data_IF_826748629296
#
_entry.id   IF_826748629296
#
_cell.length_a   1.000
_cell.length_b   1.000
_cell.length_c   1.000
_cell.angle_alpha   90.00
_cell.angle_beta   90.00
_cell.angle_gamma   90.00
#
_symmetry.space_group_name_H-M   'P 1'
#
loop_
_entity.id
_entity.type
_entity.pdbx_description
1 polymer ?
#
# COMPACT_ATOMS: atom_id res chain seq x y z
N UNK A 1 -31.76 54.60 43.04
CA UNK A 1 -31.76 54.96 41.72
C UNK A 1 -30.17 54.68 40.90
N UNK A 2 -29.40 54.45 41.46
CA UNK A 2 -27.89 54.30 41.22
C UNK A 2 -27.69 52.95 40.24
N UNK A 3 -27.90 52.33 42.00
CA UNK A 3 -28.00 50.74 41.45
C UNK A 3 -28.59 50.40 40.13
N UNK A 4 -29.45 50.67 40.15
CA UNK A 4 -30.67 50.12 39.09
C UNK A 4 -30.24 50.40 37.97
N UNK A 5 -29.56 51.55 37.07
CA UNK A 5 -29.12 52.08 36.43
C UNK A 5 -27.83 51.57 36.11
N UNK A 6 -26.98 50.74 37.16
CA UNK A 6 -26.12 49.97 36.82
C UNK A 6 -26.36 48.48 36.23
N UNK A 7 -27.51 48.13 37.08
CA UNK A 7 -27.05 46.67 36.78
C UNK A 7 -28.16 46.83 35.31
N UNK A 8 -28.97 47.79 34.72
CA UNK A 8 -29.12 48.08 32.95
C UNK A 8 -28.18 48.12 32.33
N UNK A 9 -27.53 48.70 32.81
CA UNK A 9 -26.03 49.06 31.79
C UNK A 9 -25.20 47.83 31.83
N UNK A 10 -25.15 47.23 32.71
CA UNK A 10 -24.60 45.32 32.95
C UNK A 10 -25.35 44.60 31.95
N UNK A 11 -26.61 44.67 31.74
CA UNK A 11 -27.35 44.16 31.17
C UNK A 11 -27.41 43.97 29.49
N UNK A 12 -27.31 45.69 29.19
CA UNK A 12 -27.20 46.43 28.12
C UNK A 12 -25.49 45.50 27.10
N UNK A 13 -24.73 45.65 28.14
CA UNK A 13 -23.35 45.45 27.59
C UNK A 13 -23.55 43.92 27.55
N UNK A 14 -24.20 43.35 28.64
CA UNK A 14 -24.29 41.83 28.37
C UNK A 14 -24.92 41.52 26.81
N UNK A 15 -25.73 41.72 26.80
CA UNK A 15 -26.87 41.67 25.65
C UNK A 15 -25.56 42.00 24.36
N UNK A 16 -25.06 43.28 24.50
CA UNK A 16 -24.25 43.39 23.18
C UNK A 16 -23.02 42.65 22.88
N UNK A 17 -22.19 42.25 23.79
CA UNK A 17 -21.62 41.85 23.62
C UNK A 17 -22.07 39.84 23.06
N UNK A 18 -22.94 39.60 23.41
CA UNK A 18 -23.68 38.16 23.48
C UNK A 18 -23.97 38.57 21.66
N UNK A 19 -24.99 39.74 21.29
CA UNK A 19 -25.03 39.68 19.65
C UNK A 19 -24.13 39.75 18.83
N UNK A 20 -22.90 40.77 19.51
CA UNK A 20 -21.55 40.75 18.52
C UNK A 20 -20.97 38.98 18.33
N UNK A 21 -20.75 38.27 19.07
CA UNK A 21 -20.29 37.25 19.07
C UNK A 21 -21.36 35.97 18.54
N UNK A 22 -22.43 36.27 18.42
CA UNK A 22 -23.35 35.31 18.09
C UNK A 22 -23.00 35.70 16.04
N UNK A 23 -22.96 36.63 15.99
CA UNK A 23 -23.13 37.25 14.47
C UNK A 23 -21.52 37.29 13.73
N UNK A 24 -20.90 37.04 14.87
CA UNK A 24 -19.40 37.09 13.78
C UNK A 24 -18.15 36.31 14.23
N UNK A 25 -18.53 35.32 15.39
CA UNK A 25 -17.94 34.23 15.70
C UNK A 25 -17.23 33.48 14.24
N UNK A 26 -18.36 32.97 13.63
CA UNK A 26 -17.80 32.01 12.39
C UNK A 26 -16.91 32.87 11.20
N UNK A 27 -17.08 34.28 11.04
CA UNK A 27 -16.61 35.05 9.86
C UNK A 27 -15.20 35.21 9.78
N UNK A 28 -14.42 34.38 9.11
CA UNK A 28 -12.77 34.54 8.83
C UNK A 28 -12.30 33.62 9.83
N UNK A 29 -12.76 32.66 10.19
CA UNK A 29 -12.29 31.31 10.35
C UNK A 29 -12.10 30.35 9.46
N UNK A 30 -10.59 30.02 9.21
CA UNK A 30 -9.88 29.27 8.54
C UNK A 30 -9.89 28.20 9.38
N UNK A 31 -9.97 26.46 8.93
CA UNK A 31 -9.40 25.58 9.77
C UNK A 31 -8.83 24.43 8.07
N UNK A 32 -7.53 24.38 8.25
CA UNK A 32 -6.93 23.52 7.11
C UNK A 32 -6.35 22.33 8.37
N UNK A 33 -7.07 20.86 7.47
CA UNK A 33 -6.06 19.93 8.54
C UNK A 33 -5.46 18.90 7.20
N UNK A 34 -4.22 18.96 7.36
CA UNK A 34 -3.24 18.10 6.24
C UNK A 34 -2.14 16.83 7.11
N UNK A 35 -2.23 16.13 6.27
CA UNK A 35 -1.23 14.80 7.03
C UNK A 35 0.18 15.42 6.04
N UNK A 36 1.47 15.51 6.99
CA UNK A 36 2.38 15.98 6.71
C UNK A 36 3.26 15.41 5.50
N UNK A 37 2.45 13.98 5.18
CA UNK A 37 2.94 12.66 4.16
C UNK A 37 1.86 12.37 4.16
N UNK A 38 1.93 12.21 1.96
CA UNK A 38 0.75 12.01 1.57
C UNK A 38 0.61 10.00 1.81
N UNK A 39 2.09 9.80 1.60
CA UNK A 39 2.00 8.17 2.03
C UNK A 39 3.14 7.89 3.15
N UNK A 40 3.00 6.53 3.79
CA UNK A 40 4.12 6.08 4.72
C UNK A 40 3.74 4.89 4.65
N UNK A 41 4.66 4.52 5.31
CA UNK A 41 4.79 2.48 5.51
C UNK A 41 3.75 1.79 7.20
N UNK A 42 3.13 1.14 7.15
CA UNK A 42 2.62 0.44 8.27
C UNK A 42 3.71 0.19 9.41
N UNK A 43 3.55 0.79 10.04
CA UNK A 43 4.25 0.85 12.02
C UNK A 43 4.69 2.50 12.20
N UNK A 44 4.96 2.85 10.91
CA UNK A 44 5.55 4.69 11.01
C UNK A 44 4.03 5.54 11.57
N UNK A 45 4.91 6.74 12.30
CA UNK A 45 4.23 7.54 12.65
C UNK A 45 4.19 8.82 11.45
N UNK A 46 2.92 9.44 11.42
CA UNK A 46 3.07 10.83 10.76
C UNK A 46 2.82 11.91 11.33
N UNK A 47 2.94 13.17 11.09
CA UNK A 47 1.85 14.26 11.61
C UNK A 47 0.76 14.84 10.80
N UNK A 48 -0.80 14.70 11.45
CA UNK A 48 -1.41 16.03 11.17
C UNK A 48 -1.03 17.57 11.59
N UNK A 49 -1.32 18.01 10.77
CA UNK A 49 -0.84 18.88 11.00
C UNK A 49 -2.19 20.35 11.05
N UNK A 50 -2.67 20.82 12.23
CA UNK A 50 -3.82 21.87 12.25
C UNK A 50 -3.53 22.91 11.97
N UNK A 51 -4.32 23.40 10.91
CA UNK A 51 -3.95 24.79 10.66
C UNK A 51 -5.37 25.86 11.30
N UNK A 52 -5.41 26.46 11.83
CA UNK A 52 -6.42 27.83 12.36
C UNK A 52 -5.99 28.70 12.08
N UNK A 53 -7.14 29.42 11.60
CA UNK A 53 -6.99 30.85 11.67
C UNK A 53 -8.03 31.89 11.83
N UNK A 54 -7.80 32.79 12.92
CA UNK A 54 -9.08 33.35 13.06
C UNK A 54 -8.55 35.17 12.42
N UNK A 55 -9.02 35.50 11.65
CA UNK A 55 -8.50 36.51 10.53
C UNK A 55 -9.45 37.48 11.09
N UNK A 56 -10.14 37.70 12.20
CA UNK A 56 -10.59 39.08 12.49
C UNK A 56 -10.31 39.85 13.90
N UNK A 57 -10.63 40.37 13.98
CA UNK A 57 -10.21 41.28 15.37
C UNK A 57 -10.84 40.82 16.85
N UNK A 58 -12.29 39.94 16.68
CA UNK A 58 -12.60 39.29 17.55
C UNK A 58 -11.73 38.33 17.89
N UNK A 59 -11.78 37.84 19.80
CA UNK A 59 -10.89 37.26 20.21
C UNK A 59 -11.84 35.94 20.46
N UNK A 60 -11.38 34.83 20.77
CA UNK A 60 -12.41 33.66 20.54
C UNK A 60 -11.55 32.28 21.35
N UNK A 61 -12.31 33.06 23.35
CA UNK A 61 -11.11 32.39 24.01
C UNK A 61 -10.97 30.41 24.74
N UNK A 62 -12.63 30.01 23.71
CA UNK A 62 -12.60 28.58 23.64
C UNK A 62 -13.41 28.05 22.52
N UNK A 63 -12.53 27.72 21.65
CA UNK A 63 -13.17 27.17 20.18
C UNK A 63 -12.85 25.47 20.27
N UNK A 64 -13.65 24.36 20.16
CA UNK A 64 -13.05 23.54 20.75
C UNK A 64 -13.02 22.98 18.84
N UNK A 65 -12.09 22.50 18.15
CA UNK A 65 -12.10 21.86 16.75
C UNK A 65 -12.21 20.24 16.86
N UNK A 66 -13.50 19.74 16.23
CA UNK A 66 -13.70 18.40 16.62
C UNK A 66 -13.48 17.67 14.75
N UNK A 67 -12.58 16.49 14.70
CA UNK A 67 -13.14 15.84 13.72
C UNK A 67 -13.01 14.38 13.97
N UNK A 68 -13.02 13.65 12.80
CA UNK A 68 -13.07 11.99 12.83
C UNK A 68 -12.21 11.23 11.74
N UNK A 69 -11.49 10.05 12.33
CA UNK A 69 -10.38 9.53 11.79
C UNK A 69 -10.99 7.98 12.01
N UNK A 70 -10.36 7.12 11.01
CA UNK A 70 -10.22 5.72 11.02
C UNK A 70 -9.67 5.10 12.62
N UNK A 71 -10.21 4.22 13.16
CA UNK A 71 -9.98 3.78 14.59
C UNK A 71 -8.37 3.11 14.29
N UNK A 72 -8.31 2.68 13.23
CA UNK A 72 -6.68 2.30 13.00
C UNK A 72 -5.57 3.52 13.00
N UNK A 73 -6.06 4.41 13.11
CA UNK A 73 -5.03 5.70 13.25
C UNK A 73 -5.44 5.74 14.87
N UNK A 74 -4.16 5.29 15.16
CA UNK A 74 -3.69 5.24 16.76
C UNK A 74 -2.84 7.07 17.21
N UNK A 75 -3.54 7.52 17.82
CA UNK A 75 -2.81 8.75 18.51
C UNK A 75 -2.12 8.13 20.05
N UNK A 76 -1.22 9.28 20.32
CA UNK A 76 -0.08 8.28 21.35
C UNK A 76 -1.14 8.57 22.54
N UNK A 77 -0.59 7.13 23.21
CA UNK A 77 -1.33 7.14 24.82
C UNK A 77 -1.60 8.07 25.75
N UNK A 78 -0.72 9.42 25.64
CA UNK A 78 -0.99 10.54 26.88
C UNK A 78 -1.71 11.71 26.04
N UNK A 79 -2.37 11.35 25.20
CA UNK A 79 -3.47 12.00 24.64
C UNK A 79 -4.45 12.20 25.19
N UNK A 80 -5.14 13.32 26.01
CA UNK A 80 -6.40 13.33 26.65
C UNK A 80 -7.74 13.57 25.24
N UNK A 81 -7.49 13.87 24.13
CA UNK A 81 -8.03 14.55 23.47
C UNK A 81 -8.95 13.69 22.86
N UNK A 82 -8.52 12.82 22.47
CA UNK A 82 -9.21 11.22 21.51
C UNK A 82 -9.89 10.24 22.25
N UNK A 83 -11.08 10.13 21.41
CA UNK A 83 -11.77 8.64 22.34
C UNK A 83 -12.04 7.83 21.22
N UNK A 84 -11.79 6.74 21.54
CA UNK A 84 -11.88 5.58 20.26
C UNK A 84 -13.17 5.04 20.53
N UNK A 85 -14.22 4.63 19.74
CA UNK A 85 -15.11 3.58 19.73
C UNK A 85 -15.55 3.19 18.50
N UNK A 86 -16.15 3.34 17.37
CA UNK A 86 -16.16 2.87 16.34
C UNK A 86 -15.00 3.47 15.15
N UNK A 87 -14.98 4.75 15.00
CA UNK A 87 -14.34 5.57 14.93
C UNK A 87 -13.07 6.43 15.77
N UNK A 88 -11.85 6.95 15.79
CA UNK A 88 -11.68 7.54 16.39
C UNK A 88 -11.43 9.23 16.80
N UNK A 89 -12.68 9.97 17.20
CA UNK A 89 -13.16 11.06 17.52
C UNK A 89 -11.71 11.87 18.46
N UNK A 90 -10.99 13.15 17.92
CA UNK A 90 -10.18 13.78 18.46
C UNK A 90 -11.21 15.59 18.89
N UNK A 91 -11.24 16.01 19.88
CA UNK A 91 -11.54 17.37 20.58
C UNK A 91 -10.79 18.16 20.77
N UNK A 92 -9.79 19.29 20.21
CA UNK A 92 -8.96 19.88 20.53
C UNK A 92 -9.59 21.38 20.91
N UNK A 93 -9.01 22.09 22.08
CA UNK A 93 -8.77 23.06 22.21
C UNK A 93 -7.55 24.39 22.03
N UNK A 94 -8.64 25.40 21.78
CA UNK A 94 -8.04 26.68 21.20
C UNK A 94 -8.79 27.55 21.88
N UNK A 95 -7.88 28.78 22.16
CA UNK A 95 -8.21 30.03 22.30
C UNK A 95 -7.23 30.88 21.08
N UNK A 96 -7.94 31.60 20.69
CA UNK A 96 -7.30 32.66 19.34
C UNK A 96 -7.58 34.18 20.16
N UNK A 97 -6.48 35.21 20.03
CA UNK A 97 -6.87 36.25 20.11
C UNK A 97 -6.72 36.88 18.34
N UNK A 98 -6.62 38.00 18.56
CA UNK A 98 -7.60 38.65 17.00
C UNK A 98 -6.24 38.35 15.86
N UNK A 99 -6.55 38.35 14.57
CA UNK A 99 -5.78 38.10 13.61
C UNK A 99 -4.67 37.11 14.02
N UNK A 100 -4.82 35.57 14.91
CA UNK A 100 -3.90 35.07 15.00
C UNK A 100 -4.01 33.68 14.19
N UNK A 101 -3.28 33.31 13.96
CA UNK A 101 -3.05 31.82 13.39
C UNK A 101 -2.00 31.47 14.35
N UNK A 102 -2.79 29.79 14.27
CA UNK A 102 -2.24 28.51 15.41
C UNK A 102 -2.12 27.46 14.50
N UNK A 103 -1.02 26.75 14.32
CA UNK A 103 -0.45 25.33 13.74
C UNK A 103 0.39 24.23 14.83
N UNK A 104 -0.52 23.31 14.59
CA UNK A 104 -0.01 22.38 15.99
C UNK A 104 0.41 20.78 15.11
N UNK A 105 1.09 20.28 15.55
CA UNK A 105 1.56 19.00 14.60
C UNK A 105 1.01 17.55 15.80
N UNK A 106 0.16 16.51 15.22
CA UNK A 106 0.02 16.36 15.78
C UNK A 106 0.31 14.60 15.65
N UNK A 107 1.07 13.90 15.80
CA UNK A 107 1.80 12.38 15.57
C UNK A 107 0.39 11.41 15.75
N UNK A 108 0.57 10.72 14.64
CA UNK A 108 -0.23 9.78 14.71
C UNK A 108 0.37 8.16 13.86
N UNK A 109 0.36 7.44 14.70
CA UNK A 109 0.69 6.06 14.43
C UNK A 109 0.03 5.58 13.75
N UNK A 110 0.63 4.41 12.38
CA UNK A 110 -0.31 4.02 11.77
C UNK A 110 -0.40 2.61 11.02
N UNK A 111 -0.91 1.60 12.06
CA UNK A 111 -0.69 0.15 12.69
C UNK A 111 -0.98 -0.71 11.72
N UNK A 112 -2.36 -0.01 10.77
CA UNK A 112 -2.83 -0.28 9.37
C UNK A 112 -2.69 -0.60 8.32
N UNK A 113 -2.56 -1.51 7.23
CA UNK A 113 -2.22 -0.84 5.70
C UNK A 113 -3.45 -0.36 5.26
N UNK A 114 -3.80 0.61 4.38
CA UNK A 114 -5.05 1.12 4.29
C UNK A 114 -4.54 2.72 3.51
N UNK A 115 -6.25 2.91 2.96
CA UNK A 115 -6.33 4.30 2.91
C UNK A 115 -7.06 5.03 3.97
N UNK A 116 -6.64 6.40 4.22
CA UNK A 116 -7.52 6.83 5.86
C UNK A 116 -7.75 8.20 5.73
N UNK A 117 -9.00 8.42 5.68
CA UNK A 117 -9.72 9.84 6.04
C UNK A 117 -10.01 10.22 6.78
N UNK A 118 -9.40 12.07 7.59
CA UNK A 118 -9.64 12.76 8.29
C UNK A 118 -11.09 12.91 7.75
N UNK A 119 -12.14 12.82 8.66
CA UNK A 119 -13.63 13.53 7.65
C UNK A 119 -14.29 14.78 9.06
N UNK A 120 -14.96 14.72 8.57
CA UNK A 120 -16.15 15.62 9.92
C UNK A 120 -15.92 16.71 10.78
N UNK A 121 -14.89 17.41 10.40
CA UNK A 121 -14.51 18.61 10.63
C UNK A 121 -15.23 19.90 11.48
N UNK A 122 -15.29 20.22 12.68
CA UNK A 122 -16.31 21.01 12.88
C UNK A 122 -16.06 21.85 13.91
N UNK A 123 -16.34 23.31 13.66
CA UNK A 123 -15.35 24.52 14.73
C UNK A 123 -16.57 24.44 16.01
N UNK A 124 -16.64 24.51 17.14
CA UNK A 124 -17.96 24.73 18.31
C UNK A 124 -17.09 25.36 18.88
N UNK A 125 -18.22 26.43 19.57
CA UNK A 125 -17.75 27.77 20.29
C UNK A 125 -19.11 28.17 21.19
N UNK A 126 -18.84 27.83 22.42
CA UNK A 126 -19.83 27.93 23.65
C UNK A 126 -20.32 29.54 23.92
N UNK A 127 -19.75 30.42 22.91
CA UNK A 127 -19.98 32.00 23.42
C UNK A 127 -19.30 32.12 24.42
N UNK A 128 -18.85 34.04 24.59
CA UNK A 128 -18.08 34.34 25.53
C UNK A 128 -18.45 33.83 26.97
N UNK A 129 -19.64 33.78 27.35
CA UNK A 129 -20.46 33.32 28.72
C UNK A 129 -20.70 31.89 28.19
N UNK A 130 -20.22 31.02 27.43
CA UNK A 130 -20.26 29.47 27.74
C UNK A 130 -22.02 28.96 27.42
N UNK A 131 -23.12 29.77 27.48
CA UNK A 131 -24.60 29.69 27.34
C UNK A 131 -24.96 29.34 26.31
N UNK A 132 -23.78 29.48 24.98
CA UNK A 132 -24.59 28.88 23.69
C UNK A 132 -23.70 28.46 23.25
N UNK A 133 -24.23 26.82 22.45
CA UNK A 133 -23.20 26.06 21.44
C UNK A 133 -23.60 26.80 19.74
N UNK A 134 -22.39 27.15 19.48
CA UNK A 134 -22.53 27.95 18.48
C UNK A 134 -21.33 26.43 17.54
N UNK A 135 -22.25 26.02 15.92
CA UNK A 135 -21.59 25.12 15.60
C UNK A 135 -20.87 25.64 13.85
N UNK A 136 -19.50 25.20 13.15
CA UNK A 136 -19.72 25.69 12.04
C UNK A 136 -18.66 24.52 11.64
N UNK A 137 -19.48 23.60 10.50
CA UNK A 137 -18.97 22.53 10.00
C UNK A 137 -18.45 22.95 8.37
N UNK A 138 -16.97 22.45 8.51
CA UNK A 138 -15.48 22.44 7.73
C UNK A 138 -15.75 21.63 6.64
N UNK A 139 -15.98 21.88 5.79
CA UNK A 139 -15.67 20.97 4.05
C UNK A 139 -13.98 20.49 4.08
N UNK A 140 -13.41 20.13 4.89
CA UNK A 140 -12.39 19.32 4.70
C UNK A 140 -12.10 18.32 4.84
N UNK A 141 -11.36 17.71 3.88
CA UNK A 141 -11.12 16.32 3.92
C UNK A 141 -9.66 15.78 3.37
N UNK A 142 -8.96 15.39 3.81
CA UNK A 142 -7.49 14.84 3.79
C UNK A 142 -6.89 13.49 4.10
N UNK A 143 -6.67 12.83 3.20
CA UNK A 143 -6.18 11.26 2.81
C UNK A 143 -4.72 10.86 3.00
N UNK A 144 -4.64 10.19 4.03
CA UNK A 144 -3.28 9.46 3.55
C UNK A 144 -3.69 7.66 3.13
N UNK A 145 -2.34 7.38 2.52
CA UNK A 145 -2.33 5.80 1.98
C UNK A 145 -0.96 5.29 2.97
N UNK A 146 -0.97 4.49 3.42
CA UNK A 146 -0.31 3.80 4.83
C UNK A 146 -0.20 2.36 3.44
N UNK A 147 0.80 2.49 2.85
CA UNK A 147 1.68 1.04 2.50
C UNK A 147 1.59 0.06 3.36
N UNK A 148 1.42 -1.48 2.73
CA UNK A 148 1.89 -2.26 3.55
C UNK A 148 3.60 -2.66 4.01
N UNK A 149 3.94 -2.96 5.34
CA UNK A 149 5.37 -3.34 5.78
C UNK A 149 5.79 -4.45 4.61
N UNK A 150 7.47 -4.30 4.31
CA UNK A 150 8.04 -5.47 3.74
C UNK A 150 7.83 -6.36 5.29
N UNK A 151 8.01 -7.87 4.54
CA UNK A 151 8.45 -8.52 5.54
C UNK A 151 10.09 -8.53 6.21
N UNK A 152 10.69 -9.26 7.26
CA UNK A 152 12.00 -9.21 7.32
C UNK A 152 13.15 -9.74 6.20
N UNK A 153 13.71 -9.06 5.81
CA UNK A 153 15.13 -9.19 4.76
C UNK A 153 15.91 -10.75 4.83
N UNK A 154 15.94 -11.32 6.11
CA UNK A 154 16.59 -12.50 6.81
C UNK A 154 15.85 -13.32 6.35
N UNK A 155 14.71 -13.81 6.66
CA UNK A 155 13.80 -14.19 6.42
C UNK A 155 13.37 -14.61 5.04
N UNK A 156 12.99 -13.54 3.82
CA UNK A 156 12.92 -13.18 2.88
C UNK A 156 13.63 -13.92 1.68
N UNK A 157 15.16 -14.07 2.66
CA UNK A 157 16.77 -14.36 1.71
C UNK A 157 16.68 -15.54 1.15
N UNK A 158 16.16 -16.60 1.38
CA UNK A 158 15.99 -17.86 0.99
C UNK A 158 15.07 -17.69 -0.24
N UNK A 159 13.65 -16.93 -0.43
CA UNK A 159 12.76 -16.56 -1.68
C UNK A 159 13.18 -15.63 -2.19
N UNK A 160 13.94 -14.90 -1.72
CA UNK A 160 14.88 -13.84 -3.13
C UNK A 160 15.51 -15.06 -4.28
N UNK A 161 16.18 -15.91 -3.08
CA UNK A 161 17.66 -16.92 -3.88
C UNK A 161 17.07 -17.78 -4.62
N UNK A 162 15.45 -18.24 -4.46
CA UNK A 162 15.13 -18.60 -5.77
C UNK A 162 14.32 -18.37 -6.62
N UNK A 163 13.80 -17.29 -6.56
CA UNK A 163 13.13 -16.50 -7.56
C UNK A 163 14.46 -15.69 -8.22
N UNK A 164 15.69 -15.17 -7.97
CA UNK A 164 16.60 -14.83 -8.88
C UNK A 164 17.04 -16.09 -9.49
N UNK A 165 17.54 -17.54 -8.70
CA UNK A 165 17.75 -18.41 -9.45
C UNK A 165 17.46 -18.84 -10.49
N UNK A 166 16.13 -18.94 -10.42
CA UNK A 166 14.77 -19.04 -11.28
C UNK A 166 15.12 -18.21 -12.71
N UNK A 167 15.21 -16.69 -12.55
CA UNK A 167 15.10 -15.56 -13.25
C UNK A 167 16.76 -15.52 -14.19
N UNK A 168 17.47 -16.18 -13.92
CA UNK A 168 18.74 -16.61 -14.07
C UNK A 168 18.64 -17.72 -14.87
N UNK A 169 18.25 -18.68 -14.24
CA UNK A 169 18.09 -19.79 -15.72
C UNK A 169 17.55 -19.51 -16.60
N UNK A 170 16.32 -19.21 -16.68
CA UNK A 170 15.35 -18.61 -18.05
C UNK A 170 16.39 -17.84 -18.88
N UNK A 171 17.15 -16.62 -18.60
CA UNK A 171 18.39 -16.05 -18.80
C UNK A 171 19.32 -16.61 -20.19
N UNK A 172 19.91 -17.96 -19.65
CA UNK A 172 20.59 -18.58 -20.12
C UNK A 172 19.55 -19.63 -21.45
N UNK A 173 18.30 -19.80 -21.76
CA UNK A 173 17.99 -20.10 -22.70
C UNK A 173 17.79 -19.45 -24.57
N UNK A 174 18.16 -18.52 -24.48
CA UNK A 174 17.90 -17.22 -25.00
C UNK A 174 19.07 -16.51 -25.71
N UNK A 175 20.11 -16.77 -26.26
CA UNK A 175 21.07 -15.96 -26.48
C UNK A 175 20.88 -14.50 -27.31
N UNK A 176 21.36 -13.35 -27.77
CA UNK A 176 20.88 -12.59 -28.61
C UNK A 176 22.49 -12.38 -29.83
N UNK A 177 22.14 -12.90 -30.78
CA UNK A 177 23.06 -13.43 -31.65
C UNK A 177 23.68 -11.49 -31.96
N UNK A 178 23.34 -11.02 -31.84
CA UNK A 178 23.97 -9.44 -31.92
C UNK A 178 24.32 -8.54 -31.21
N UNK A 179 24.47 -9.41 -29.77
CA UNK A 179 25.77 -8.94 -28.56
C UNK A 179 26.89 -9.42 -28.39
N UNK A 180 28.18 -9.40 -28.92
CA UNK A 180 29.10 -10.35 -28.57
C UNK A 180 28.97 -10.29 -27.33
N UNK A 181 29.53 -11.11 -26.31
CA UNK A 181 29.80 -11.01 -25.26
C UNK A 181 31.41 -11.51 -25.00
N UNK A 182 31.76 -12.34 -25.50
CA UNK A 182 33.54 -13.08 -25.40
C UNK A 182 33.31 -13.72 -26.22
N UNK A 183 34.62 -15.16 -26.78
CA UNK A 183 34.99 -16.15 -26.97
C UNK A 183 35.50 -16.95 -25.82
N UNK A 184 34.85 -18.34 -26.07
CA UNK A 184 35.36 -19.42 -25.22
C UNK A 184 35.90 -20.90 -26.26
N UNK A 185 36.77 -22.15 -25.36
CA UNK A 185 36.58 -23.14 -26.02
C UNK A 185 35.53 -23.43 -26.61
N UNK A 186 35.54 -24.39 -27.35
CA UNK A 186 34.69 -25.67 -28.31
C UNK A 186 33.90 -26.63 -27.43
N UNK A 187 32.61 -26.45 -26.76
CA UNK A 187 32.81 -28.09 -26.05
C UNK A 187 31.50 -28.79 -27.13
N UNK A 188 31.60 -30.09 -26.74
CA UNK A 188 30.31 -31.05 -28.10
C UNK A 188 29.16 -30.81 -28.38
N UNK A 189 28.53 -30.11 -26.87
CA UNK A 189 27.11 -29.28 -26.76
C UNK A 189 26.96 -28.01 -27.87
N UNK A 190 28.41 -27.36 -28.29
CA UNK A 190 27.95 -26.73 -29.23
C UNK A 190 27.72 -26.66 -30.90
N UNK A 191 26.79 -25.58 -31.07
CA UNK A 191 26.82 -25.63 -32.67
C UNK A 191 27.91 -25.02 -33.53
N UNK A 192 28.26 -25.93 -34.31
CA UNK A 192 29.42 -25.69 -35.11
C UNK A 192 28.78 -24.49 -36.06
N UNK A 193 27.99 -23.62 -36.21
CA UNK A 193 27.52 -22.25 -36.80
C UNK A 193 28.00 -21.24 -35.75
N UNK A 194 27.94 -21.24 -34.61
CA UNK A 194 28.95 -20.35 -33.58
C UNK A 194 30.47 -20.42 -33.53
N UNK A 195 30.98 -21.14 -33.94
CA UNK A 195 32.72 -21.45 -33.74
C UNK A 195 32.76 -20.26 -34.92
N UNK A 196 33.68 -19.89 -33.98
CA UNK A 196 34.83 -18.24 -34.75
C UNK A 196 35.59 -18.81 -34.88
N UNK A 197 36.26 -19.21 -36.41
CA UNK A 197 37.00 -19.26 -37.80
C UNK A 197 38.18 -18.90 -37.15
N UNK A 198 38.40 -17.35 -37.11
CA UNK A 198 39.19 -16.32 -36.83
C UNK A 198 40.18 -16.61 -35.37
N UNK A 199 39.27 -17.23 -34.65
CA UNK A 199 40.01 -17.30 -33.12
C UNK A 199 40.60 -18.72 -33.39
N UNK A 200 39.56 -19.46 -33.67
CA UNK A 200 40.15 -21.15 -33.80
C UNK A 200 41.68 -21.30 -34.74
N UNK A 201 41.56 -20.39 -35.86
CA UNK A 201 43.42 -20.16 -36.86
C UNK A 201 44.29 -19.54 -35.63
N UNK A 202 44.03 -18.96 -34.75
CA UNK A 202 45.23 -18.10 -34.15
C UNK A 202 45.49 -19.05 -32.36
N UNK A 203 44.61 -19.38 -32.14
CA UNK A 203 45.03 -20.23 -31.27
C UNK A 203 45.29 -21.47 -31.06
N UNK A 204 45.08 -22.33 -32.56
CA UNK A 204 45.32 -23.25 -32.74
C UNK A 204 43.86 -24.62 -32.22
N UNK A 205 43.23 -23.97 -31.48
CA UNK A 205 41.60 -24.99 -30.54
C UNK A 205 40.63 -24.24 -31.40
N UNK A 206 39.73 -25.16 -31.33
CA UNK A 206 38.10 -24.92 -31.65
C UNK A 206 37.71 -23.71 -30.74
N UNK A 207 37.23 -22.44 -31.05
CA UNK A 207 36.65 -21.30 -30.44
C UNK A 207 35.32 -21.20 -30.68
N UNK A 208 34.60 -20.54 -30.21
CA UNK A 208 32.79 -20.12 -30.19
C UNK A 208 33.08 -19.24 -29.50
N UNK A 209 31.59 -18.06 -30.03
CA UNK A 209 31.42 -16.94 -30.04
C UNK A 209 30.33 -17.02 -29.18
N UNK A 210 30.52 -16.48 -27.72
CA UNK A 210 29.34 -16.18 -26.88
C UNK A 210 28.67 -15.10 -27.01
N UNK A 211 27.52 -14.68 -27.32
CA UNK A 211 26.84 -13.60 -26.94
C UNK A 211 26.03 -13.49 -25.77
N UNK A 212 25.90 -12.42 -25.67
CA UNK A 212 24.87 -11.47 -24.36
C UNK A 212 23.52 -11.93 -24.65
N UNK A 213 22.62 -11.37 -23.81
CA UNK A 213 21.61 -11.87 -23.79
C UNK A 213 20.74 -10.17 -23.79
N UNK A 214 19.77 -10.08 -24.63
CA UNK A 214 18.64 -8.76 -24.60
C UNK A 214 17.78 -8.78 -23.88
N UNK A 215 16.82 -9.69 -23.30
CA UNK A 215 16.13 -10.66 -22.66
C UNK A 215 15.76 -9.58 -21.41
N UNK A 216 14.51 -8.71 -21.36
CA UNK A 216 14.34 -8.13 -19.62
C UNK A 216 14.10 -9.08 -19.45
N UNK A 217 14.16 -9.51 -17.56
CA UNK A 217 13.55 -10.07 -16.95
C UNK A 217 12.64 -9.37 -16.19
N UNK A 218 12.07 -10.56 -15.85
CA UNK A 218 10.13 -9.95 -15.57
C UNK A 218 9.54 -10.61 -14.54
N UNK A 219 9.40 -10.16 -13.19
CA UNK A 219 8.63 -11.29 -12.12
C UNK A 219 7.22 -10.77 -12.31
N UNK A 220 6.31 -11.60 -12.22
CA UNK A 220 4.64 -11.21 -12.35
C UNK A 220 4.44 -12.08 -10.94
N UNK A 221 3.56 -10.81 -9.65
CA UNK A 221 3.29 -11.56 -8.52
C UNK A 221 1.78 -11.82 -8.91
N UNK A 222 0.91 -12.83 -8.52
CA UNK A 222 -0.23 -13.35 -8.68
C UNK A 222 -0.34 -13.81 -7.58
N UNK A 223 -0.99 -12.76 -6.47
CA UNK A 223 -1.40 -12.49 -5.05
C UNK A 223 -2.85 -13.11 -5.45
N UNK A 224 -3.04 -14.43 -4.63
CA UNK A 224 -4.40 -14.79 -4.15
C UNK A 224 -4.72 -14.48 -2.72
N UNK A 225 -5.68 -13.84 -2.55
CA UNK A 225 -6.69 -13.28 -1.33
C UNK A 225 -7.94 -13.93 -0.99
N UNK A 226 -8.05 -14.85 -1.64
CA UNK A 226 -9.61 -15.43 -1.63
C UNK A 226 -9.46 -16.57 -0.18
N UNK A 227 -10.78 -16.63 0.73
CA UNK A 227 -11.19 -17.55 2.03
C UNK A 227 -10.99 -18.65 1.73
N UNK A 228 -10.35 -19.45 2.30
CA UNK A 228 -9.71 -20.66 2.78
C UNK A 228 -10.39 -21.51 3.89
N UNK A 229 -12.01 -21.16 3.89
CA UNK A 229 -12.73 -21.60 4.74
C UNK A 229 -13.50 -20.84 5.89
N UNK A 230 -14.12 -20.99 6.72
CA UNK A 230 -15.01 -20.56 7.88
C UNK A 230 -14.38 -19.71 8.54
N UNK A 231 -13.33 -19.55 9.29
CA UNK A 231 -12.30 -18.49 9.31
C UNK A 231 -10.99 -17.96 8.58
N UNK A 232 -11.60 -16.73 8.64
CA UNK A 232 -10.82 -15.36 8.00
C UNK A 232 -9.81 -15.50 8.43
N UNK A 233 -8.59 -15.67 8.20
CA UNK A 233 -6.73 -15.43 9.03
C UNK A 233 -7.05 -14.21 8.23
N UNK A 234 -7.16 -13.09 8.70
CA UNK A 234 -6.94 -11.49 8.32
C UNK A 234 -4.98 -11.65 8.13
N UNK A 235 -4.08 -11.87 9.09
CA UNK A 235 -3.21 -12.51 9.31
C UNK A 235 -2.16 -12.76 8.43
N UNK A 236 -3.00 -14.24 7.64
CA UNK A 236 -2.39 -14.49 6.82
C UNK A 236 -2.72 -13.81 5.70
N UNK A 237 -3.42 -13.38 5.08
CA UNK A 237 -3.77 -12.50 3.66
C UNK A 237 -2.98 -11.00 4.16
N UNK A 238 -2.51 -10.15 5.30
CA UNK A 238 -1.77 -9.17 5.50
C UNK A 238 -0.20 -9.40 4.94
N UNK A 239 -0.10 -10.56 5.82
CA UNK A 239 1.47 -10.98 5.56
C UNK A 239 1.42 -11.67 4.29
N UNK A 240 0.61 -12.36 3.27
CA UNK A 240 0.58 -12.47 1.94
C UNK A 240 1.44 -11.22 1.06
N UNK A 241 -0.03 -9.73 1.81
CA UNK A 241 0.17 -8.54 0.79
C UNK A 241 1.86 -7.72 0.99
N UNK A 242 2.18 -8.35 2.10
CA UNK A 242 3.66 -8.21 3.01
C UNK A 242 4.75 -8.85 2.18
N UNK A 243 4.29 -10.09 1.94
CA UNK A 243 4.89 -10.86 0.91
C UNK A 243 5.38 -10.13 -0.11
N UNK A 244 4.19 -9.80 -0.71
CA UNK A 244 4.06 -9.13 -2.71
C UNK A 244 4.97 -8.27 -2.53
N UNK A 245 4.59 -6.96 -1.32
CA UNK A 245 5.29 -5.63 -1.43
C UNK A 245 7.07 -6.05 -1.44
N UNK A 246 7.35 -6.95 -0.39
CA UNK A 246 8.79 -7.76 -0.47
C UNK A 246 9.47 -7.99 -1.40
N UNK A 247 8.43 -8.82 -2.46
CA UNK A 247 8.89 -9.24 -3.61
C UNK A 247 9.26 -8.11 -4.39
N UNK A 248 7.74 -7.15 -4.75
CA UNK A 248 8.23 -6.12 -5.69
C UNK A 248 9.09 -5.16 -5.24
N UNK A 249 9.46 -5.00 -4.03
CA UNK A 249 10.60 -3.65 -3.79
C UNK A 249 12.04 -4.18 -4.60
N UNK A 250 12.09 -5.69 -3.73
CA UNK A 250 13.47 -5.93 -3.87
C UNK A 250 13.99 -6.27 -5.51
N UNK A 251 12.76 -6.81 -6.31
CA UNK A 251 12.84 -7.15 -7.84
C UNK A 251 13.26 -6.15 -8.62
N UNK A 252 12.52 -4.65 -8.21
CA UNK A 252 12.06 -3.47 -8.71
C UNK A 252 13.55 -2.51 -8.67
N UNK A 253 14.19 -2.90 -7.13
CA UNK A 253 15.51 -2.17 -6.87
C UNK A 253 16.44 -3.23 -7.56
N UNK A 254 16.32 -4.24 -8.10
CA UNK A 254 17.93 -4.75 -8.60
C UNK A 254 17.34 -4.30 -10.58
N UNK A 255 16.49 -3.49 -10.73
CA UNK A 255 16.02 -3.19 -12.32
C UNK A 255 14.88 -4.40 -13.01
N UNK A 256 14.40 -4.99 -12.35
CA UNK A 256 14.14 -6.24 -12.78
C UNK A 256 12.45 -5.52 -13.08
N UNK A 257 11.61 -5.56 -14.09
CA UNK A 257 10.57 -5.14 -13.99
C UNK A 257 9.40 -6.40 -13.39
N UNK A 258 8.62 -5.64 -12.77
CA UNK A 258 7.23 -6.61 -11.97
C UNK A 258 5.93 -6.07 -12.11
N UNK A 259 4.90 -7.26 -12.55
CA UNK A 259 3.88 -6.75 -12.71
C UNK A 259 3.27 -7.81 -11.42
N UNK A 260 2.26 -6.98 -10.80
CA UNK A 260 1.36 -7.46 -9.84
C UNK A 260 -0.74 -8.14 -10.09
N UNK A 261 -1.12 -9.22 -10.29
CA UNK A 261 -1.74 -9.36 -10.14
C UNK A 261 -2.86 -9.91 -9.09
N UNK A 262 -4.04 -9.65 -9.05
CA UNK A 262 -4.94 -10.09 -7.65
C UNK A 262 -6.10 -10.07 -7.56
N UNK A 263 -6.74 -11.11 -7.35
CA UNK A 263 -8.44 -11.06 -7.08
C UNK A 263 -8.81 -10.19 -5.53
N UNK A 264 -8.04 -9.52 -5.34
CA UNK A 264 -8.59 -8.56 -4.04
C UNK A 264 -9.09 -7.43 -4.66
N UNK A 265 -10.30 -6.79 -4.24
CA UNK A 265 -11.26 -6.12 -4.40
C UNK A 265 -10.37 -4.16 -4.45
N UNK A 266 -9.78 -3.16 -5.01
CA UNK A 266 -9.48 -1.89 -4.90
C UNK A 266 -11.04 -1.30 -4.24
N UNK A 267 -10.94 -0.89 -2.91
CA UNK A 267 -11.67 -0.23 -2.32
C UNK A 267 -12.78 0.96 -2.83
N UNK A 268 -12.01 1.42 -3.94
CA UNK A 268 -12.55 2.71 -4.66
C UNK A 268 -13.59 1.62 -6.14
N UNK A 269 -12.56 1.17 -7.12
CA UNK A 269 -13.25 0.97 -8.32
C UNK A 269 -14.13 -0.96 -7.63
N UNK A 270 -14.01 -1.29 -6.54
CA UNK A 270 -14.38 -2.87 -6.31
C UNK A 270 -14.05 -3.68 -7.25
N UNK A 271 -13.14 -3.52 -7.77
CA UNK A 271 -13.23 -4.58 -8.81
C UNK A 271 -11.55 -5.35 -8.78
N UNK A 272 -10.97 -6.11 -9.25
CA UNK A 272 -10.12 -7.28 -9.04
C UNK A 272 -8.58 -6.22 -9.91
N UNK A 273 -7.70 -6.31 -9.34
CA UNK A 273 -6.53 -5.47 -9.21
C UNK A 273 -5.36 -5.98 -10.09
N UNK A 274 -4.60 -5.17 -11.17
CA UNK A 274 -3.80 -5.52 -12.21
C UNK A 274 -2.88 -4.61 -12.05
N UNK A 275 -1.74 -4.55 -12.52
CA UNK A 275 -0.51 -3.76 -12.75
C UNK A 275 0.40 -4.70 -13.63
N UNK A 276 0.74 -3.79 -14.61
CA UNK A 276 1.43 -4.30 -15.63
C UNK A 276 2.99 -4.48 -15.30
N UNK A 277 3.28 -4.64 -16.35
CA UNK A 277 5.23 -4.82 -15.83
C UNK A 277 5.77 -3.51 -16.20
N UNK A 278 6.36 -3.29 -14.59
CA UNK A 278 7.37 -1.96 -14.87
C UNK A 278 8.43 -1.96 -13.54
N UNK A 279 9.17 -0.94 -13.68
CA UNK A 279 10.26 -1.34 -13.38
C UNK A 279 10.58 0.65 -12.05
N UNK A 280 11.45 0.75 -11.47
CA UNK A 280 11.73 2.38 -10.87
C UNK A 280 10.59 2.40 -10.13
N UNK A 281 11.15 3.60 -9.20
CA UNK A 281 10.53 4.17 -7.73
C UNK A 281 9.03 4.61 -8.02
N UNK A 282 8.63 4.69 -8.91
CA UNK A 282 7.14 5.23 -9.28
C UNK A 282 6.63 4.03 -9.44
N UNK A 283 6.88 2.91 -10.30
CA UNK A 283 6.35 1.68 -10.28
C UNK A 283 6.22 1.18 -9.01
N UNK A 284 7.57 1.16 -8.64
CA UNK A 284 7.28 0.52 -6.90
C UNK A 284 6.05 1.69 -5.93
N UNK A 285 5.97 2.75 -6.06
CA UNK A 285 4.95 3.42 -5.36
C UNK A 285 3.25 3.52 -6.22
N UNK A 286 3.21 2.84 -7.35
CA UNK A 286 1.72 2.22 -7.86
C UNK A 286 1.88 1.09 -7.36
N UNK A 287 2.56 0.37 -7.06
CA UNK A 287 2.12 -1.10 -6.12
C UNK A 287 1.52 -0.94 -5.21
N UNK A 288 2.16 -0.20 -4.37
CA UNK A 288 2.59 -0.08 -2.74
C UNK A 288 1.28 0.51 -2.71
N UNK A 289 0.80 1.80 -3.03
CA UNK A 289 -0.48 2.30 -3.42
C UNK A 289 -1.51 1.22 -3.90
N UNK A 290 -1.59 0.19 -5.01
CA UNK A 290 -2.59 -0.73 -5.15
C UNK A 290 -2.63 -1.78 -3.74
N UNK A 291 -1.51 -2.17 -3.53
CA UNK A 291 -1.53 -3.38 -2.41
C UNK A 291 -2.06 -2.74 -0.92
N UNK A 292 -1.98 -1.43 -0.73
CA UNK A 292 -2.79 -0.53 0.68
C UNK A 292 -4.24 -0.06 0.06
N UNK A 293 -4.50 -0.25 -1.19
CA UNK A 293 -6.67 -0.05 -1.35
C UNK A 293 -6.80 -0.98 -1.34
N UNK A 294 -6.29 -2.15 -1.66
CA UNK A 294 -6.84 -3.81 -1.18
C UNK A 294 -7.82 -3.72 -0.14
N UNK A 295 -9.40 -4.27 -0.48
CA UNK A 295 -10.32 -4.06 1.28
C UNK A 295 -10.21 -5.95 1.16
N UNK A 296 -9.97 -6.71 2.17
CA UNK A 296 -9.94 -7.56 2.50
C UNK A 296 -11.32 -8.32 3.02
N UNK A 297 -12.20 -7.36 3.04
CA UNK A 297 -14.10 -7.73 3.60
C UNK A 297 -14.29 -7.37 2.18
N UNK A 298 -14.62 -6.89 1.03
CA UNK A 298 -15.08 -7.04 -0.16
C UNK A 298 -15.06 -8.79 -0.88
N UNK A 299 -16.02 -9.31 -1.55
CA UNK A 299 -16.02 -10.84 -1.54
C UNK A 299 -15.29 -10.61 -2.65
N UNK A 300 -14.13 -11.64 -2.80
CA UNK A 300 -13.60 -11.86 -4.04
C UNK A 300 -13.80 -12.85 -5.25
N UNK A 301 -13.26 -12.31 -6.46
CA UNK A 301 -13.53 -13.61 -7.26
C UNK A 301 -12.50 -14.91 -7.08
N UNK A 302 -13.15 -15.97 -7.90
CA UNK A 302 -12.83 -17.04 -7.19
C UNK A 302 -10.96 -16.92 -8.02
N UNK A 303 -9.93 -17.33 -7.82
CA UNK A 303 -8.74 -16.43 -7.50
C UNK A 303 -8.13 -17.79 -9.30
N UNK A 304 -8.50 -19.12 -9.33
CA UNK A 304 -8.66 -19.73 -10.49
C UNK A 304 -9.25 -19.15 -11.86
N UNK A 305 -10.61 -18.91 -11.44
CA UNK A 305 -11.31 -18.21 -12.52
C UNK A 305 -10.96 -16.74 -13.20
N UNK A 306 -10.13 -16.08 -12.07
CA UNK A 306 -9.23 -15.04 -12.20
C UNK A 306 -8.15 -15.24 -13.83
N UNK A 307 -7.25 -16.62 -13.07
CA UNK A 307 -6.09 -16.74 -14.12
C UNK A 307 -6.07 -17.20 -15.59
N UNK A 308 -7.38 -18.18 -15.61
CA UNK A 308 -7.93 -18.41 -16.84
C UNK A 308 -8.55 -17.73 -17.53
N UNK A 309 -9.63 -16.48 -17.18
CA UNK A 309 -9.92 -15.12 -18.16
C UNK A 309 -8.85 -14.11 -18.40
N UNK A 310 -7.69 -14.02 -17.49
CA UNK A 310 -7.09 -13.45 -17.99
C UNK A 310 -5.55 -14.06 -18.51
N UNK A 311 -5.48 -14.88 -18.41
CA UNK A 311 -4.01 -15.57 -19.41
C UNK A 311 -4.26 -16.70 -20.08
N UNK A 312 -5.87 -17.46 -19.75
CA UNK A 312 -6.16 -18.94 -20.91
C UNK A 312 -7.24 -18.09 -21.76
N UNK A 313 -7.79 -17.16 -21.29
CA UNK A 313 -9.10 -17.08 -22.70
C UNK A 313 -8.50 -15.48 -23.28
N UNK A 314 -7.73 -14.32 -22.56
CA UNK A 314 -7.50 -13.10 -22.82
C UNK A 314 -5.79 -13.18 -22.94
N UNK A 315 -5.39 -13.71 -24.20
CA UNK A 315 -4.15 -14.02 -24.85
C UNK A 315 -3.67 -12.72 -25.00
N UNK A 316 -4.63 -11.42 -24.86
CA UNK A 316 -3.71 -9.75 -25.18
C UNK A 316 -2.97 -9.45 -24.37
N UNK A 317 -3.08 -9.66 -22.81
CA UNK A 317 -2.38 -9.71 -21.76
C UNK A 317 -0.98 -10.28 -22.70
N UNK A 318 0.18 -9.58 -23.04
CA UNK A 318 1.26 -9.87 -23.35
C UNK A 318 2.49 -10.51 -22.36
N UNK A 319 1.86 -11.38 -21.60
CA UNK A 319 2.93 -11.83 -20.94
C UNK A 319 3.85 -12.42 -21.84
N UNK A 320 5.14 -11.69 -21.22
CA UNK A 320 6.24 -11.97 -21.90
C UNK A 320 6.71 -13.55 -21.41
N UNK A 321 7.11 -13.92 -22.77
CA UNK A 321 7.36 -16.35 -22.05
C UNK A 321 8.78 -15.83 -21.28
N UNK A 322 9.15 -15.08 -20.82
CA UNK A 322 10.32 -15.13 -20.04
C UNK A 322 10.08 -14.89 -18.84
N UNK A 323 9.13 -14.31 -18.32
CA UNK A 323 8.46 -13.87 -17.03
C UNK A 323 8.44 -15.11 -16.02
N UNK A 324 8.96 -14.59 -14.71
CA UNK A 324 9.18 -15.57 -13.37
C UNK A 324 7.87 -15.27 -12.81
N UNK A 325 6.92 -16.25 -12.22
CA UNK A 325 5.47 -16.17 -12.17
C UNK A 325 5.77 -16.74 -10.66
N UNK A 326 5.60 -15.99 -9.47
CA UNK A 326 5.72 -15.83 -8.02
C UNK A 326 4.35 -15.77 -7.41
N UNK A 327 3.20 -17.18 -7.44
CA UNK A 327 2.26 -17.42 -6.76
C UNK A 327 2.34 -17.12 -5.03
N UNK A 328 1.76 -15.97 -4.56
CA UNK A 328 1.75 -16.22 -3.53
C UNK A 328 0.09 -16.66 -2.88
N UNK A 329 -0.21 -17.82 -2.18
CA UNK A 329 -1.45 -18.05 -2.01
C UNK A 329 -1.73 -19.11 -0.78
N UNK A 330 -2.31 -18.42 0.48
CA UNK A 330 -2.64 -19.73 1.69
C UNK A 330 -3.67 -20.36 0.98
N UNK A 331 -4.81 -20.18 -0.02
CA UNK A 331 -5.66 -21.16 -0.31
C UNK A 331 -5.21 -22.54 -0.81
N UNK A 332 -5.38 -23.43 -0.37
CA UNK A 332 -4.80 -24.76 -1.32
C UNK A 332 -6.05 -25.65 -2.29
N UNK A 333 -7.54 -25.05 -2.58
CA UNK A 333 -8.11 -25.62 -3.12
C UNK A 333 -7.73 -26.42 -4.07
N UNK A 334 -8.16 -27.49 -4.39
CA UNK A 334 -7.92 -28.87 -5.21
C UNK A 334 -8.13 -27.50 -6.82
N UNK A 335 -8.76 -26.79 -7.29
CA UNK A 335 -9.20 -26.49 -8.73
C UNK A 335 -8.13 -25.03 -9.04
N UNK A 336 -7.61 -24.70 -7.76
CA UNK A 336 -6.75 -24.08 -8.04
C UNK A 336 -5.31 -24.61 -8.33
N UNK A 337 -5.10 -25.98 -7.72
CA UNK A 337 -3.83 -26.00 -7.69
C UNK A 337 -4.08 -27.24 -9.25
N UNK A 338 -4.86 -27.22 -9.22
CA UNK A 338 -4.87 -28.10 -11.16
C UNK A 338 -4.61 -26.83 -11.98
N UNK A 339 -5.58 -25.95 -11.87
CA UNK A 339 -4.99 -24.28 -12.57
C UNK A 339 -3.76 -23.94 -13.12
N UNK A 340 -3.12 -24.26 -11.32
CA UNK A 340 -1.75 -23.73 -11.02
C UNK A 340 -1.19 -24.63 -11.91
N UNK A 341 -1.07 -25.99 -12.18
CA UNK A 341 -0.47 -26.91 -12.91
C UNK A 341 -0.43 -26.79 -14.48
N UNK A 342 -1.64 -26.66 -14.90
CA UNK A 342 -2.24 -25.84 -16.21
C UNK A 342 -1.18 -25.47 -16.87
N UNK A 343 -1.11 -23.96 -16.10
CA UNK A 343 -0.30 -22.42 -16.09
C UNK A 343 0.70 -22.78 -16.34
N UNK A 344 1.32 -23.70 -15.10
CA UNK A 344 2.77 -23.85 -15.16
C UNK A 344 3.46 -24.73 -16.91
N UNK A 345 2.60 -25.67 -16.73
CA UNK A 345 2.56 -26.35 -18.38
C UNK A 345 2.82 -25.12 -20.07
N UNK A 346 2.39 -24.22 -19.45
CA UNK A 346 1.89 -23.36 -20.85
C UNK A 346 3.02 -21.98 -20.72
N UNK A 347 3.29 -21.37 -19.17
CA UNK A 347 4.07 -20.29 -19.57
C UNK A 347 5.53 -20.68 -18.28
N UNK A 348 5.75 -21.87 -17.89
CA UNK A 348 7.00 -22.62 -17.51
C UNK A 348 7.09 -22.08 -15.87
N UNK A 349 8.17 -21.70 -15.41
CA UNK A 349 8.33 -21.86 -14.04
C UNK A 349 7.10 -21.02 -13.21
N UNK A 350 6.79 -21.58 -11.97
CA UNK A 350 6.13 -20.91 -11.36
C UNK A 350 6.43 -21.75 -9.78
N UNK A 351 7.02 -20.30 -8.76
CA UNK A 351 7.36 -20.36 -8.07
C UNK A 351 5.96 -20.33 -7.00
N UNK A 352 5.37 -21.20 -6.38
CA UNK A 352 4.48 -21.10 -4.76
C UNK A 352 4.66 -20.61 -3.53
N UNK A 353 4.70 -19.66 -2.86
CA UNK A 353 4.63 -19.28 -1.84
C UNK A 353 3.46 -19.51 -1.29
N UNK A 354 3.71 -20.31 0.10
CA UNK A 354 1.99 -20.41 0.90
C UNK A 354 2.26 -19.63 2.39
N UNK A 355 1.98 -19.04 2.92
CA UNK A 355 1.57 -18.51 4.04
C UNK A 355 0.63 -19.20 4.92
N UNK A 356 1.23 -19.34 5.74
CA UNK A 356 0.61 -20.62 6.97
C UNK A 356 1.06 -20.44 8.58
N UNK A 357 -0.54 -20.46 9.45
CA UNK A 357 -0.04 -20.09 10.83
C UNK A 357 0.81 -21.46 11.19
N UNK A 358 1.47 -21.09 12.28
CA UNK A 358 2.30 -21.78 13.30
C UNK A 358 1.84 -23.26 13.24
N UNK A 359 2.12 -24.14 13.05
CA UNK A 359 1.99 -25.55 13.10
C UNK A 359 0.64 -26.04 11.67
N UNK A 360 0.71 -25.63 11.10
CA UNK A 360 -0.22 -25.69 9.86
C UNK A 360 0.98 -26.19 8.46
N UNK A 361 -0.04 -26.80 7.33
CA UNK A 361 0.88 -27.84 6.55
C UNK A 361 0.61 -26.79 5.39
N UNK A 362 1.22 -26.65 4.89
CA UNK A 362 1.48 -25.82 2.83
C UNK A 362 2.01 -27.27 2.46
N UNK A 363 1.30 -28.62 2.37
CA UNK A 363 1.77 -28.99 1.37
C UNK A 363 0.32 -28.87 0.17
N UNK A 364 0.74 -29.54 -1.16
CA UNK A 364 0.04 -29.07 -2.45
C UNK A 364 -0.07 -30.46 -2.66
N UNK A 365 -1.16 -30.94 -2.82
CA UNK A 365 -1.24 -32.66 -3.11
C UNK A 365 -1.94 -32.82 -4.54
N UNK A 366 -2.68 -31.55 -4.88
CA UNK A 366 -3.37 -31.96 -6.22
C UNK A 366 -2.89 -31.54 -7.69
N UNK A 367 -1.55 -31.11 -7.65
CA UNK A 367 0.00 -30.37 -8.20
C UNK A 367 1.16 -30.95 -8.00
N UNK A 368 2.09 -31.18 -8.96
CA UNK A 368 3.63 -31.53 -9.27
C UNK A 368 4.22 -30.12 -9.12
N UNK A 369 4.10 -29.09 -8.77
CA UNK A 369 4.40 -27.74 -8.15
C UNK A 369 5.10 -27.57 -6.63
N UNK A 370 6.64 -27.78 -6.55
CA UNK A 370 7.28 -27.96 -4.71
C UNK A 370 6.59 -26.46 -4.12
N UNK A 371 6.05 -26.01 -2.99
CA UNK A 371 5.37 -25.19 -2.30
C UNK A 371 7.12 -24.93 -1.73
N UNK A 372 7.12 -23.18 -1.42
CA UNK A 372 7.61 -23.05 -0.54
C UNK A 372 6.85 -22.46 0.98
N UNK A 373 6.72 -22.65 1.92
CA UNK A 373 5.65 -22.52 3.48
C UNK A 373 6.91 -21.14 3.37
N UNK A 374 5.43 -20.31 3.79
CA UNK A 374 6.12 -18.88 4.54
C UNK A 374 4.97 -19.35 5.79
N UNK A 375 5.63 -19.18 7.34
CA UNK A 375 5.18 -19.08 8.10
C UNK A 375 5.02 -17.55 9.17
N UNK A 376 3.71 -17.61 9.28
CA UNK A 376 2.98 -16.33 9.79
C UNK A 376 3.66 -15.77 11.01
N UNK A 377 3.59 -15.11 11.37
CA UNK A 377 4.47 -15.02 13.13
C UNK A 377 3.20 -13.85 13.23
#
# INVERSE_FOLDING_TARGET
>A
MNVLLMLIGVLIVYLAIKFVFRYNWNKGLGVALEFEKKHVVNGETVNVVEVISNEKRLPLPCVNLKFQVDRELEFPGTDTNSSVSDLTYRNDVFSFLANQRITRRIPVKCNHRGVFKISGVQLTFAGPFMNEINVLKVDSTCEITVYPKTVDSKRFSFIRSRISGEAERKKYMLEDPFVFRGIRDYTSNDSLKNVNWKATARTGNLCVNEYNESVSRNVCILLNLEDDGMLTYDSVNEEAISLAASVAEEFIRQGINVSLISNACDVDTKEAVGIREGAGVGHLGSINTVLARMDLKLEKEEFAALINRTFIENVSVQSSDNSVYVVISASRRKKLQQTMQKFEKKYGQVIWIVPYMTGGEYSLDYCGIRPEGWEVK
#
